data_IF_184126959533
#
_entry.id   IF_184126959533
#
_cell.length_a   1.000
_cell.length_b   1.000
_cell.length_c   1.000
_cell.angle_alpha   90.00
_cell.angle_beta   90.00
_cell.angle_gamma   90.00
#
_symmetry.space_group_name_H-M   'P 1'
#
loop_
_entity.id
_entity.type
_entity.pdbx_description
1 polymer ?
#
# COMPACT_ATOMS: atom_id res chain seq x y z
N UNK A 1 45.75 -21.12 -4.08
CA UNK A 1 44.11 -21.87 -4.00
C UNK A 1 43.67 -21.00 -5.10
N UNK A 2 43.83 -19.80 -5.65
CA UNK A 2 43.07 -19.47 -6.52
C UNK A 2 43.84 -20.01 -7.87
N UNK A 3 45.07 -20.06 -7.89
CA UNK A 3 45.57 -20.82 -9.27
C UNK A 3 45.21 -22.05 -9.85
N UNK A 4 44.45 -22.96 -8.96
CA UNK A 4 43.86 -24.45 -9.07
C UNK A 4 42.45 -24.18 -9.36
N UNK A 5 41.97 -22.85 -9.06
CA UNK A 5 40.74 -22.71 -9.54
C UNK A 5 40.71 -22.27 -10.68
N UNK A 6 41.58 -21.22 -11.23
CA UNK A 6 41.77 -20.82 -12.26
C UNK A 6 41.90 -21.79 -13.24
N UNK A 7 43.00 -22.59 -12.92
CA UNK A 7 43.40 -24.31 -14.02
C UNK A 7 41.96 -24.84 -14.06
N UNK A 8 41.14 -24.94 -13.17
CA UNK A 8 39.99 -25.90 -13.21
C UNK A 8 38.80 -25.39 -14.07
N UNK A 9 39.05 -24.09 -13.95
CA UNK A 9 37.88 -23.39 -14.52
C UNK A 9 38.25 -23.11 -15.98
N UNK A 10 39.37 -22.98 -16.11
CA UNK A 10 39.98 -22.81 -17.83
C UNK A 10 40.21 -24.67 -18.48
N UNK A 11 40.39 -25.29 -17.75
CA UNK A 11 40.45 -26.75 -18.42
C UNK A 11 38.69 -27.65 -18.90
N UNK A 12 38.13 -26.91 -17.73
CA UNK A 12 36.53 -27.19 -17.81
C UNK A 12 35.78 -26.06 -18.66
N UNK A 13 36.07 -25.12 -19.22
CA UNK A 13 35.39 -24.09 -19.33
C UNK A 13 34.06 -23.95 -20.19
N UNK A 14 33.61 -25.39 -20.79
CA UNK A 14 32.04 -25.64 -21.00
C UNK A 14 31.46 -25.69 -20.35
N UNK A 15 31.32 -26.54 -19.11
CA UNK A 15 30.92 -27.29 -18.17
C UNK A 15 30.52 -26.05 -17.09
N UNK A 16 31.52 -24.92 -16.47
CA UNK A 16 31.65 -24.14 -16.21
C UNK A 16 30.97 -23.10 -16.79
N UNK A 17 30.45 -22.63 -17.92
CA UNK A 17 29.63 -21.83 -18.38
C UNK A 17 28.28 -22.35 -18.70
N UNK A 18 27.93 -23.23 -18.99
CA UNK A 18 26.52 -24.04 -18.76
C UNK A 18 25.79 -23.88 -17.30
N UNK A 19 27.11 -24.24 -16.47
CA UNK A 19 26.60 -24.53 -15.08
C UNK A 19 26.24 -23.12 -14.62
N UNK A 20 26.77 -22.41 -15.16
CA UNK A 20 26.65 -20.39 -14.95
C UNK A 20 25.13 -20.17 -15.34
N UNK A 21 25.24 -20.33 -16.71
CA UNK A 21 23.88 -20.29 -17.53
C UNK A 21 22.75 -20.74 -16.68
N UNK A 22 22.74 -22.11 -16.14
CA UNK A 22 21.94 -22.56 -15.40
C UNK A 22 21.42 -22.27 -14.36
N UNK A 23 22.42 -21.76 -13.53
CA UNK A 23 22.32 -20.88 -12.17
C UNK A 23 21.73 -19.77 -12.55
N UNK A 24 22.39 -18.85 -13.33
CA UNK A 24 21.23 -17.55 -13.71
C UNK A 24 19.91 -17.76 -13.98
N UNK A 25 20.03 -18.85 -14.86
CA UNK A 25 18.40 -18.85 -15.17
C UNK A 25 17.41 -19.26 -14.17
N UNK A 26 17.88 -20.45 -13.16
CA UNK A 26 17.35 -20.73 -12.00
C UNK A 26 17.24 -19.70 -11.09
N UNK A 27 18.04 -18.62 -11.08
CA UNK A 27 18.10 -17.68 -9.75
C UNK A 27 17.63 -16.36 -10.87
N UNK A 28 17.25 -16.66 -12.02
CA UNK A 28 16.18 -15.51 -12.51
C UNK A 28 14.76 -16.05 -12.71
N UNK A 29 14.47 -17.03 -12.82
CA UNK A 29 13.22 -17.94 -12.82
C UNK A 29 12.74 -18.07 -11.04
N UNK A 30 13.08 -18.44 -10.10
CA UNK A 30 13.20 -18.22 -8.84
C UNK A 30 13.00 -17.26 -8.56
N UNK A 31 14.08 -16.23 -8.80
CA UNK A 31 14.16 -14.68 -8.22
C UNK A 31 12.95 -13.32 -8.77
N UNK A 32 12.24 -14.25 -10.04
CA UNK A 32 11.91 -12.75 -10.45
C UNK A 32 10.64 -12.29 -10.16
N UNK A 33 10.14 -13.21 -9.05
CA UNK A 33 8.85 -12.49 -8.02
C UNK A 33 9.26 -11.69 -6.70
N UNK A 34 10.63 -11.55 -6.81
CA UNK A 34 11.06 -10.73 -5.15
C UNK A 34 10.59 -9.68 -5.21
N UNK A 35 10.50 -8.48 -5.98
CA UNK A 35 9.73 -7.19 -5.99
C UNK A 35 8.45 -7.14 -5.47
N UNK A 36 7.55 -8.21 -5.39
CA UNK A 36 5.95 -8.31 -4.88
C UNK A 36 6.92 -8.57 -3.17
N UNK A 37 7.55 -8.99 -2.84
CA UNK A 37 8.48 -9.48 -1.38
C UNK A 37 9.25 -8.42 -1.10
N UNK A 38 9.26 -7.16 -1.67
CA UNK A 38 10.08 -6.07 -1.12
C UNK A 38 9.62 -5.30 0.09
N UNK A 39 9.53 -5.02 1.16
CA UNK A 39 8.91 -3.91 1.50
C UNK A 39 9.23 -2.68 1.46
N UNK A 40 7.96 -1.35 1.09
CA UNK A 40 8.24 -0.29 0.94
C UNK A 40 8.39 0.42 2.08
N UNK A 41 8.64 0.02 3.38
CA UNK A 41 8.84 0.86 4.39
C UNK A 41 10.19 0.48 5.42
N UNK A 42 9.52 0.61 6.67
CA UNK A 42 10.67 -0.11 7.74
C UNK A 42 11.65 1.10 7.93
N UNK A 43 11.34 2.61 8.08
CA UNK A 43 11.88 3.43 8.01
C UNK A 43 11.73 4.20 10.01
N UNK A 44 10.91 3.29 10.66
CA UNK A 44 10.72 3.79 11.85
C UNK A 44 11.72 3.10 12.77
N UNK A 45 11.96 3.05 13.52
CA UNK A 45 12.60 2.19 14.82
C UNK A 45 11.49 1.35 15.67
N UNK A 46 11.27 -0.07 15.72
CA UNK A 46 10.30 -0.44 15.79
C UNK A 46 10.45 -0.16 17.63
N UNK A 47 11.54 -0.36 17.97
CA UNK A 47 11.33 0.25 19.48
C UNK A 47 11.09 1.73 20.65
N UNK A 48 10.79 2.38 19.29
CA UNK A 48 10.27 3.84 19.41
C UNK A 48 8.89 3.90 20.08
N UNK A 49 8.66 4.73 21.25
CA UNK A 49 7.76 5.19 22.15
C UNK A 49 6.32 5.52 21.06
N UNK A 50 6.53 6.36 20.23
CA UNK A 50 5.76 6.87 18.78
C UNK A 50 5.00 5.38 17.86
N UNK A 51 5.64 4.79 17.80
CA UNK A 51 5.84 3.35 17.08
C UNK A 51 4.85 2.53 18.19
N UNK A 52 5.54 2.35 19.51
CA UNK A 52 3.70 2.11 20.43
C UNK A 52 2.87 2.40 20.64
N UNK A 53 2.89 3.97 20.24
CA UNK A 53 1.85 4.76 21.25
C UNK A 53 0.66 4.62 19.48
N UNK A 54 1.28 4.54 18.71
CA UNK A 54 0.54 4.15 17.39
C UNK A 54 -0.56 3.17 17.15
N UNK A 55 0.66 1.92 18.14
CA UNK A 55 0.05 0.75 18.45
C UNK A 55 -1.41 0.52 19.18
N UNK A 56 -1.23 1.30 20.18
CA UNK A 56 -2.24 1.25 21.05
C UNK A 56 -3.20 2.13 20.49
N UNK A 57 -3.13 3.66 19.89
CA UNK A 57 -4.49 4.00 19.01
C UNK A 57 -4.74 3.45 18.21
N UNK A 58 -4.17 2.11 17.25
CA UNK A 58 -4.96 1.16 16.54
C UNK A 58 -5.73 0.27 16.92
N UNK A 59 -5.17 -0.15 18.16
CA UNK A 59 -5.71 -1.91 18.81
C UNK A 59 -6.94 -1.26 19.74
N UNK A 60 -6.78 0.00 20.54
CA UNK A 60 -7.88 -0.03 21.50
C UNK A 60 -9.26 1.04 20.65
N UNK A 61 -8.63 1.78 19.64
CA UNK A 61 -9.80 2.93 19.34
C UNK A 61 -10.22 2.40 17.37
N UNK A 62 -9.34 1.51 17.07
CA UNK A 62 -9.13 1.62 15.96
C UNK A 62 -8.53 2.98 15.13
N UNK A 63 -7.99 3.50 15.86
CA UNK A 63 -7.47 4.83 14.95
C UNK A 63 -5.86 4.82 14.34
N UNK A 64 -6.06 5.10 13.27
CA UNK A 64 -4.57 4.92 12.32
C UNK A 64 -5.29 6.53 11.55
N UNK A 65 -3.55 6.63 10.93
CA UNK A 65 -3.85 7.61 9.98
C UNK A 65 -4.57 7.17 8.50
N UNK A 66 -5.66 8.01 8.10
CA UNK A 66 -6.03 7.84 6.91
C UNK A 66 -4.94 7.29 5.75
N UNK A 67 -5.46 6.06 5.09
CA UNK A 67 -4.10 5.68 4.09
C UNK A 67 -4.76 6.10 2.46
N UNK A 68 -6.26 6.21 2.99
CA UNK A 68 -6.32 6.98 1.04
C UNK A 68 -7.40 8.50 1.33
N UNK A 69 -7.11 8.64 0.77
CA UNK A 69 -8.59 10.27 0.76
C UNK A 69 -9.09 10.32 -0.22
N UNK A 70 -10.71 10.32 -0.95
CA UNK A 70 -10.89 10.88 -1.81
C UNK A 70 -11.44 12.01 -2.50
N UNK A 71 -11.54 12.65 -2.85
CA UNK A 71 -12.06 13.62 -3.18
C UNK A 71 -13.38 13.44 -4.47
N UNK A 72 -14.48 13.66 -3.73
CA UNK A 72 -16.27 13.53 -5.00
C UNK A 72 -16.26 15.03 -5.06
N UNK A 73 -16.63 14.97 -6.33
CA UNK A 73 -17.23 16.47 -7.17
C UNK A 73 -18.78 15.58 -7.35
N UNK A 74 -19.18 16.53 -6.52
CA UNK A 74 -21.15 16.75 -6.98
C UNK A 74 -21.57 18.03 -7.70
N UNK A 75 -21.85 17.19 -8.82
CA UNK A 75 -22.37 18.39 -10.40
C UNK A 75 -23.30 19.51 -9.85
N UNK A 76 -24.07 19.33 -8.73
CA UNK A 76 -25.45 19.80 -8.24
C UNK A 76 -25.15 20.35 -6.95
N UNK A 77 -23.87 20.02 -6.46
CA UNK A 77 -23.42 19.91 -5.01
C UNK A 77 -23.53 19.24 -3.89
N UNK A 78 -22.92 19.59 -3.18
CA UNK A 78 -22.62 18.24 -2.31
C UNK A 78 -23.59 18.01 -0.79
N UNK A 79 -24.56 19.39 -1.09
CA UNK A 79 -25.86 19.39 -0.39
C UNK A 79 -27.36 18.66 -1.13
N UNK A 80 -26.98 18.20 -2.20
CA UNK A 80 -28.06 17.56 -3.15
C UNK A 80 -28.24 15.73 -2.32
N UNK A 81 -29.86 15.94 -2.03
CA UNK A 81 -29.60 14.23 -1.72
C UNK A 81 -29.20 12.92 -2.32
N UNK A 82 -29.35 13.50 -3.83
CA UNK A 82 -28.30 12.87 -4.99
C UNK A 82 -26.94 12.39 -4.45
N UNK A 83 -26.44 13.53 -4.16
CA UNK A 83 -24.52 13.25 -3.63
C UNK A 83 -24.87 12.56 -2.31
N UNK A 84 -25.87 12.48 -1.70
CA UNK A 84 -25.42 12.02 0.10
C UNK A 84 -25.84 10.89 -0.32
N UNK A 85 -26.91 10.00 -1.71
CA UNK A 85 -26.90 8.93 -1.28
C UNK A 85 -26.03 8.10 -2.35
N UNK A 86 -24.95 8.88 -3.26
CA UNK A 86 -24.34 8.28 -4.51
C UNK A 86 -23.30 7.84 -3.09
N UNK A 87 -22.70 9.22 -2.30
CA UNK A 87 -21.61 9.52 -1.04
C UNK A 87 -21.89 7.81 -0.36
N UNK A 88 -22.97 7.48 0.29
CA UNK A 88 -23.27 6.18 1.28
C UNK A 88 -22.97 4.97 0.67
N UNK A 89 -23.32 5.12 -0.41
CA UNK A 89 -23.30 3.75 -1.68
C UNK A 89 -21.58 3.46 -1.86
N UNK A 90 -20.76 4.75 -2.17
CA UNK A 90 -19.31 4.50 -2.10
C UNK A 90 -18.86 4.25 -0.89
N UNK A 91 -18.92 4.57 0.16
CA UNK A 91 -18.68 4.41 1.66
C UNK A 91 -18.89 2.61 1.96
N UNK A 92 -20.25 2.79 1.92
CA UNK A 92 -20.87 0.87 2.15
C UNK A 92 -19.97 0.14 0.64
N UNK A 93 -19.73 0.34 -0.06
CA UNK A 93 -18.30 -0.19 -1.35
C UNK A 93 -17.14 -0.40 -0.82
N UNK A 94 -16.77 0.39 -0.06
CA UNK A 94 -15.33 0.37 0.32
C UNK A 94 -15.58 -0.01 1.57
N UNK A 95 -16.02 0.30 2.46
CA UNK A 95 -16.59 -0.80 3.77
C UNK A 95 -16.46 -2.79 3.69
N UNK A 96 -17.08 -2.81 2.47
CA UNK A 96 -17.12 -4.39 1.75
C UNK A 96 -15.80 -4.88 1.55
N UNK A 97 -14.58 -3.76 1.19
CA UNK A 97 -13.56 -4.37 0.10
C UNK A 97 -12.48 -4.79 1.32
N UNK A 98 -11.95 -6.25 1.04
CA UNK A 98 -10.95 -6.56 1.90
C UNK A 98 -9.77 -6.00 2.47
N UNK A 99 -9.63 -5.27 3.78
CA UNK A 99 -8.28 -5.39 4.24
C UNK A 99 -9.14 -3.66 4.72
N UNK A 100 -10.00 -3.31 3.93
CA UNK A 100 -10.78 -1.59 5.05
C UNK A 100 -11.00 -2.15 5.97
N UNK A 101 -10.92 -1.26 6.99
CA UNK A 101 -10.82 -1.16 8.39
C UNK A 101 -11.79 -0.72 8.74
N UNK A 102 -12.21 0.93 8.05
CA UNK A 102 -13.09 1.81 8.13
C UNK A 102 -13.27 2.79 7.10
N UNK A 103 -14.37 3.48 6.45
CA UNK A 103 -14.29 4.59 5.75
C UNK A 103 -15.53 5.30 6.38
N UNK A 104 -15.02 6.71 6.18
CA UNK A 104 -16.17 8.00 6.56
C UNK A 104 -16.17 9.17 5.49
N UNK A 105 -17.26 9.68 5.58
CA UNK A 105 -17.56 11.07 4.39
C UNK A 105 -18.13 12.10 5.05
N UNK A 106 -17.50 13.30 4.46
CA UNK A 106 -18.50 14.13 4.73
C UNK A 106 -19.97 14.35 5.41
N UNK A 107 -20.94 13.58 4.19
CA UNK A 107 -22.14 12.87 4.45
C UNK A 107 -22.11 12.06 6.10
N UNK A 108 -21.91 11.46 6.19
CA UNK A 108 -21.46 10.30 7.51
C UNK A 108 -21.27 10.95 8.96
N UNK A 109 -19.95 12.02 8.56
CA UNK A 109 -19.37 12.72 9.78
C UNK A 109 -19.99 13.74 10.53
N UNK A 110 -21.74 13.95 9.73
CA UNK A 110 -22.22 14.66 9.89
C UNK A 110 -21.84 16.79 9.47
N UNK A 111 -21.53 16.32 8.40
CA UNK A 111 -21.36 17.64 7.26
C UNK A 111 -20.47 18.67 8.06
N UNK A 112 -18.78 18.45 8.49
CA UNK A 112 -18.03 19.25 9.15
C UNK A 112 -17.61 19.72 7.96
N UNK A 113 -17.31 21.44 7.67
CA UNK A 113 -17.28 22.13 7.37
C UNK A 113 -15.39 22.44 6.67
N UNK A 114 -15.09 21.28 7.51
CA UNK A 114 -13.20 21.02 7.02
C UNK A 114 -13.41 20.23 6.00
N UNK A 115 -14.41 19.28 5.72
CA UNK A 115 -14.25 18.05 4.48
C UNK A 115 -15.36 18.34 3.32
N UNK A 116 -15.20 19.43 3.19
CA UNK A 116 -15.91 19.95 2.15
C UNK A 116 -15.26 21.73 1.51
N UNK A 117 -15.35 21.45 0.05
CA UNK A 117 -14.97 22.70 -0.75
C UNK A 117 -15.60 24.00 -0.19
N UNK A 118 -14.68 24.93 -0.45
CA UNK A 118 -15.69 26.32 -0.02
C UNK A 118 -16.56 26.63 -1.22
N UNK A 119 -16.25 26.51 -2.24
CA UNK A 119 -17.35 26.07 -3.51
C UNK A 119 -18.47 25.44 -3.34
N UNK A 120 -18.53 24.43 -2.26
CA UNK A 120 -19.47 23.67 -1.91
C UNK A 120 -20.13 22.59 -3.29
N UNK A 121 -19.37 22.14 -4.32
CA UNK A 121 -19.06 21.18 -5.30
C UNK A 121 -18.23 19.82 -4.76
N UNK A 122 -17.62 19.74 -4.19
CA UNK A 122 -16.40 19.11 -3.87
C UNK A 122 -16.95 18.51 -2.31
N UNK A 123 -16.15 17.25 -1.60
CA UNK A 123 -16.67 16.92 -0.64
C UNK A 123 -15.40 15.60 0.04
N UNK A 124 -14.75 15.36 0.53
CA UNK A 124 -13.77 14.04 1.59
C UNK A 124 -14.81 13.20 1.88
N UNK A 125 -14.19 12.12 0.86
CA UNK A 125 -14.20 10.76 1.97
C UNK A 125 -13.13 9.93 2.16
#
# INVERSE_FOLDING_TARGET
MLGRLATLAVARRRLVLLVTVLFLALAGGLGGGVAGELSGGGFDDPKAESVRAEAVLEQQFGAGAPNLVLLVTAAQGVADPAAATAAEALVAGLSAVPGVTGAMSWWTAGRPASLASRDGDQALV
#
